data_IF_836666526968
#
_entry.id   IF_836666526968
#
_cell.length_a   1.000
_cell.length_b   1.000
_cell.length_c   1.000
_cell.angle_alpha   90.00
_cell.angle_beta   90.00
_cell.angle_gamma   90.00
#
_symmetry.space_group_name_H-M   'P 1'
#
loop_
_entity.id
_entity.type
_entity.pdbx_description
1 polymer ?
#
# COMPACT_ATOMS: atom_id res chain seq x y z
N UNK A 1 -16.62 -7.69 -10.48
CA UNK A 1 -17.25 -8.11 -8.97
C UNK A 1 -16.42 -8.34 -7.59
N UNK A 2 -17.21 -7.75 -6.30
CA UNK A 2 -16.57 -7.64 -4.87
C UNK A 2 -16.08 -9.56 -4.46
N UNK A 3 -15.11 -9.22 -4.21
CA UNK A 3 -14.88 -10.23 -3.00
C UNK A 3 -16.19 -10.60 -1.79
N UNK A 4 -16.89 -11.21 -2.18
CA UNK A 4 -17.84 -11.07 -0.87
C UNK A 4 -17.52 -12.47 0.17
N UNK A 5 -18.26 -11.88 1.49
CA UNK A 5 -18.03 -13.39 2.22
C UNK A 5 -18.33 -14.65 1.88
N UNK A 6 -19.19 -15.02 0.89
CA UNK A 6 -20.04 -15.91 0.14
C UNK A 6 -18.78 -16.66 -0.71
N UNK A 7 -18.27 -16.14 -1.36
CA UNK A 7 -17.58 -16.57 -2.45
C UNK A 7 -15.76 -16.81 -1.87
N UNK A 8 -15.72 -15.83 -0.68
CA UNK A 8 -14.30 -16.63 0.76
C UNK A 8 -14.54 -17.57 1.32
N UNK A 9 -15.76 -17.69 1.58
CA UNK A 9 -16.44 -18.80 2.37
C UNK A 9 -16.03 -20.09 1.97
N UNK A 10 -16.47 -19.71 0.18
CA UNK A 10 -16.39 -21.80 -0.54
C UNK A 10 -14.82 -21.55 -0.68
N UNK A 11 -13.91 -20.36 -0.78
CA UNK A 11 -12.82 -20.60 -0.95
C UNK A 11 -11.71 -21.12 -0.01
N UNK A 12 -12.38 -20.57 1.31
CA UNK A 12 -11.77 -21.61 2.53
C UNK A 12 -12.49 -23.12 2.41
N UNK A 13 -13.48 -23.19 2.27
CA UNK A 13 -14.04 -24.89 2.16
C UNK A 13 -13.12 -25.85 1.55
N UNK A 14 -12.62 -25.19 0.35
CA UNK A 14 -11.77 -25.96 -0.53
C UNK A 14 -10.45 -26.02 0.31
N UNK A 15 -10.16 -27.00 -0.18
CA UNK A 15 -8.80 -27.61 0.82
C UNK A 15 -7.79 -26.23 0.85
N UNK A 16 -7.40 -26.25 2.36
CA UNK A 16 -6.50 -25.57 3.01
C UNK A 16 -5.41 -25.01 2.11
N UNK A 17 -4.55 -25.82 0.91
CA UNK A 17 -3.57 -25.88 0.12
C UNK A 17 -3.88 -24.25 -0.69
N UNK A 18 -4.81 -24.56 -1.59
CA UNK A 18 -5.75 -23.96 -2.08
C UNK A 18 -6.15 -22.38 -1.92
N UNK A 19 -6.39 -22.30 -0.41
CA UNK A 19 -6.61 -20.78 0.47
C UNK A 19 -4.90 -19.93 0.45
N UNK A 20 -4.21 -21.13 0.89
CA UNK A 20 -3.18 -20.31 1.00
C UNK A 20 -2.09 -19.95 -0.17
N UNK A 21 -2.18 -20.49 -0.94
CA UNK A 21 -1.63 -20.03 -2.63
C UNK A 21 -2.54 -18.62 -2.84
N UNK A 22 -3.83 -18.67 -2.96
CA UNK A 22 -4.29 -17.60 -3.31
C UNK A 22 -4.03 -16.62 -2.09
N UNK A 23 -3.89 -16.45 -1.35
CA UNK A 23 -3.70 -15.21 -0.13
C UNK A 23 -2.18 -14.85 -0.56
N UNK A 24 -1.45 -15.57 -0.92
CA UNK A 24 -0.10 -15.43 -1.17
C UNK A 24 -0.09 -14.90 -2.78
N UNK A 25 -0.95 -14.83 -3.18
CA UNK A 25 -1.16 -14.07 -5.32
C UNK A 25 -2.07 -12.93 -4.31
N UNK A 26 -2.87 -12.95 -3.61
CA UNK A 26 -3.49 -12.05 -3.08
C UNK A 26 -2.64 -10.93 -2.81
N UNK A 27 -1.83 -11.01 -2.06
CA UNK A 27 -0.73 -10.12 -1.09
C UNK A 27 0.28 -9.86 -1.92
N UNK A 28 0.49 -10.23 -3.10
CA UNK A 28 0.98 -10.01 -4.23
C UNK A 28 0.72 -8.94 -5.16
N UNK A 29 -0.50 -9.04 -5.35
CA UNK A 29 -1.92 -7.95 -6.20
C UNK A 29 -1.89 -7.22 -5.77
N UNK A 30 -1.97 -6.91 -4.09
CA UNK A 30 -2.44 -6.15 -3.34
C UNK A 30 -1.10 -4.89 -2.82
N UNK A 31 0.21 -5.37 -2.86
CA UNK A 31 1.24 -4.95 -3.09
C UNK A 31 1.62 -4.51 -4.39
N UNK A 32 1.56 -4.89 -5.52
CA UNK A 32 1.50 -4.07 -6.76
C UNK A 32 0.58 -2.73 -6.21
N UNK A 33 -0.44 -2.96 -6.28
CA UNK A 33 -1.75 -1.90 -6.34
C UNK A 33 -1.29 -1.20 -5.75
N UNK A 34 -0.57 -0.75 -4.30
CA UNK A 34 -0.04 -0.44 -3.52
C UNK A 34 0.66 1.02 -4.35
N UNK A 35 1.90 0.63 -5.09
CA UNK A 35 2.44 1.14 -6.11
C UNK A 35 2.12 1.34 -7.53
N UNK A 36 0.78 1.13 -7.63
CA UNK A 36 0.40 1.77 -8.61
C UNK A 36 -0.94 2.21 -9.00
N UNK A 37 -1.19 2.38 -7.97
CA UNK A 37 -2.92 3.35 -6.92
C UNK A 37 -2.63 4.15 -6.76
N UNK A 38 -1.23 4.56 -6.12
CA UNK A 38 -1.14 5.52 -4.85
C UNK A 38 0.04 5.69 -5.28
N UNK A 39 0.42 7.35 -5.56
CA UNK A 39 1.68 7.70 -5.14
C UNK A 39 2.74 6.64 -3.87
N UNK A 40 3.89 6.55 -4.31
CA UNK A 40 4.38 5.17 -4.31
C UNK A 40 5.08 5.83 -2.65
N UNK A 41 4.93 5.11 -1.55
CA UNK A 41 5.24 5.24 -0.29
C UNK A 41 6.72 4.88 -0.28
N UNK A 42 7.60 5.67 0.29
CA UNK A 42 9.15 5.01 0.02
C UNK A 42 9.82 3.29 0.40
N UNK A 43 8.75 2.84 1.51
CA UNK A 43 8.84 1.76 1.53
C UNK A 43 7.93 1.06 2.57
N UNK A 44 6.80 1.76 3.37
CA UNK A 44 6.38 1.95 4.69
C UNK A 44 5.28 0.97 4.70
N UNK A 45 4.48 0.38 3.58
CA UNK A 45 3.46 -0.60 3.07
C UNK A 45 3.76 -1.63 4.16
N UNK A 46 4.75 -2.39 4.34
CA UNK A 46 5.02 -3.61 5.25
C UNK A 46 5.16 -3.48 6.85
N UNK A 47 5.30 -2.14 7.07
CA UNK A 47 5.84 -1.80 8.48
C UNK A 47 4.76 -1.33 9.08
N UNK A 48 3.43 -0.77 8.70
CA UNK A 48 2.29 -0.08 8.53
C UNK A 48 1.87 -1.22 9.72
N UNK A 49 0.96 -0.48 10.70
CA UNK A 49 0.90 -2.06 11.88
C UNK A 49 -0.68 -1.68 11.66
N UNK A 50 -1.63 -2.28 11.69
CA UNK A 50 -2.80 -2.32 11.63
C UNK A 50 -4.02 -1.78 12.71
N UNK A 51 -4.89 -1.08 12.15
CA UNK A 51 -5.95 -0.20 13.90
C UNK A 51 -7.09 0.35 13.06
N UNK A 52 -8.03 -0.43 13.85
CA UNK A 52 -9.46 0.51 13.64
C UNK A 52 -9.64 1.25 14.14
N UNK A 53 -9.20 1.87 15.15
CA UNK A 53 -9.41 2.96 16.15
C UNK A 53 -8.75 4.44 15.89
N UNK A 54 -9.31 4.77 15.38
CA UNK A 54 -8.16 6.10 15.08
C UNK A 54 -8.21 7.32 16.57
N UNK A 55 -8.53 7.29 17.42
CA UNK A 55 -8.54 8.17 18.55
C UNK A 55 -7.40 7.87 19.20
N UNK A 56 -6.83 6.29 19.19
CA UNK A 56 -6.30 5.42 19.89
C UNK A 56 -4.67 5.05 19.17
N UNK A 57 -4.54 5.47 18.08
CA UNK A 57 -3.63 5.29 17.82
C UNK A 57 -1.81 5.87 18.76
N UNK A 58 -1.36 5.30 18.68
CA UNK A 58 0.01 5.77 19.28
C UNK A 58 0.82 6.47 18.68
N UNK A 59 1.31 7.23 19.29
CA UNK A 59 2.41 8.49 19.01
C UNK A 59 3.59 7.53 18.44
N UNK A 60 3.69 6.64 18.40
CA UNK A 60 5.02 6.19 17.85
C UNK A 60 4.73 5.41 16.87
N UNK A 61 5.59 5.20 15.93
CA UNK A 61 5.65 4.55 14.73
C UNK A 61 4.41 4.65 13.49
N UNK A 62 4.14 4.27 12.47
CA UNK A 62 3.58 3.75 11.24
C UNK A 62 1.79 3.11 11.01
N UNK A 63 1.01 3.90 11.22
CA UNK A 63 -0.35 3.12 11.08
C UNK A 63 -1.13 2.72 9.70
N UNK A 64 -1.81 1.84 9.80
CA UNK A 64 -2.67 1.83 8.60
C UNK A 64 -3.84 1.34 9.35
N UNK A 65 -4.75 2.90 9.85
CA UNK A 65 -6.07 2.73 9.89
C UNK A 65 -6.97 2.29 9.06
N UNK A 66 -8.00 1.13 9.28
CA UNK A 66 -9.19 1.47 8.38
C UNK A 66 -10.73 1.44 9.09
N UNK A 67 -11.79 1.66 8.05
CA UNK A 67 -12.98 1.12 9.13
C UNK A 67 -13.87 1.19 8.01
N UNK A 68 -14.54 0.26 8.13
CA UNK A 68 -16.06 -0.27 7.88
C UNK A 68 -16.99 0.69 7.09
N UNK A 69 -16.55 0.86 5.60
CA UNK A 69 -17.42 1.53 4.96
C UNK A 69 -18.20 1.25 3.73
N UNK A 70 -19.63 0.52 4.59
CA UNK A 70 -20.51 -0.29 3.73
C UNK A 70 -19.95 -1.76 3.25
N UNK A 71 -19.59 -2.57 2.26
CA UNK A 71 -19.09 -3.66 1.97
C UNK A 71 -17.76 -3.55 1.76
N UNK A 72 -17.02 -2.64 1.98
CA UNK A 72 -15.81 -1.98 1.81
C UNK A 72 -15.13 -1.36 3.04
N UNK A 73 -13.77 -1.21 3.26
CA UNK A 73 -13.00 0.05 4.08
C UNK A 73 -12.55 0.92 3.67
N UNK A 74 -12.47 1.95 4.27
CA UNK A 74 -12.12 2.86 4.07
C UNK A 74 -10.67 3.25 4.55
N UNK A 75 -9.58 3.53 4.28
CA UNK A 75 -8.22 3.12 4.64
C UNK A 75 -7.02 4.93 4.79
N UNK A 76 -6.48 4.96 5.91
CA UNK A 76 -5.85 6.25 5.86
C UNK A 76 -4.65 5.68 6.49
N UNK A 77 -2.93 5.94 5.62
CA UNK A 77 -2.30 6.26 6.05
C UNK A 77 -1.83 6.84 7.24
N UNK A 78 -1.61 6.47 8.79
CA UNK A 78 -1.01 7.83 9.44
C UNK A 78 0.45 7.83 10.48
N UNK A 79 1.23 8.39 9.90
CA UNK A 79 2.84 8.79 9.76
C UNK A 79 2.88 9.54 11.01
N UNK A 80 3.27 9.09 12.06
CA UNK A 80 3.36 9.82 13.85
C UNK A 80 4.62 10.54 13.15
N UNK A 81 6.33 9.60 12.66
CA UNK A 81 7.16 11.04 12.88
C UNK A 81 7.68 10.74 10.94
N UNK A 82 6.66 11.30 10.60
CA UNK A 82 7.12 11.54 8.83
C UNK A 82 7.91 12.47 9.18
N UNK A 83 9.21 12.73 8.20
CA UNK A 83 10.26 13.80 8.01
C UNK A 83 10.37 14.27 6.06
N UNK A 84 9.91 15.20 5.43
CA UNK A 84 10.61 15.42 4.61
C UNK A 84 11.40 16.76 4.39
N UNK A 85 11.68 17.38 2.81
CA UNK A 85 12.08 18.44 3.02
C UNK A 85 11.45 19.79 3.53
N UNK A 86 10.28 19.65 3.33
CA UNK A 86 9.62 20.75 3.59
C UNK A 86 8.52 20.58 5.08
N UNK A 87 8.06 19.42 5.68
CA UNK A 87 7.13 19.02 6.63
C UNK A 87 8.04 18.33 7.95
N UNK A 88 7.49 18.03 8.84
CA UNK A 88 8.20 17.26 10.21
C UNK A 88 6.82 16.87 11.26
N UNK A 89 6.92 15.81 11.29
CA UNK A 89 5.45 15.41 12.12
C UNK A 89 4.46 15.02 11.44
N UNK A 90 3.47 14.95 12.23
CA UNK A 90 2.20 13.92 12.28
C UNK A 90 1.71 13.93 10.51
N UNK A 91 1.63 13.25 9.65
CA UNK A 91 0.93 13.21 8.63
C UNK A 91 0.28 11.92 8.37
N UNK A 92 -0.64 12.27 7.68
CA UNK A 92 -2.31 11.17 7.01
C UNK A 92 -2.19 11.45 5.64
N UNK A 93 -2.23 10.29 4.87
CA UNK A 93 -2.48 10.10 3.26
C UNK A 93 -3.79 9.18 3.70
N UNK A 94 -4.75 10.00 2.73
CA UNK A 94 -6.21 8.67 2.43
C UNK A 94 -5.73 7.78 1.44
N UNK A 95 -5.96 6.42 1.48
CA UNK A 95 -6.08 5.67 0.54
C UNK A 95 -7.15 5.66 -0.56
N UNK A 96 -6.83 5.89 -1.61
CA UNK A 96 -7.40 6.41 -3.47
C UNK A 96 -8.31 5.20 -3.12
N UNK A 97 -9.70 5.48 -3.67
CA UNK A 97 -10.90 4.35 -3.59
C UNK A 97 -10.34 3.03 -4.42
N UNK A 98 -9.33 3.42 -5.30
CA UNK A 98 -9.41 1.97 -5.80
C UNK A 98 -8.17 0.82 -5.21
N UNK A 99 -7.56 1.68 -4.62
CA UNK A 99 -6.95 0.79 -3.59
C UNK A 99 -7.45 0.17 -2.48
N UNK A 100 -7.78 1.38 -2.13
CA UNK A 100 -8.99 0.12 -0.27
C UNK A 100 -10.00 -0.47 -1.21
N UNK A 101 -10.24 -0.72 -2.52
CA UNK A 101 -10.92 -1.84 -2.86
C UNK A 101 -10.20 -3.53 -2.80
N UNK A 102 -8.95 -3.02 -3.13
CA UNK A 102 -7.95 -4.28 -3.57
C UNK A 102 -7.54 -4.05 -1.38
N UNK A 103 -7.29 -3.49 -0.95
CA UNK A 103 -6.69 -3.84 0.55
C UNK A 103 -8.05 -4.29 1.09
N UNK A 104 -9.09 -3.92 1.29
CA UNK A 104 -10.23 -4.57 1.87
C UNK A 104 -10.64 -5.98 1.27
N UNK A 105 -10.67 -6.33 -0.18
CA UNK A 105 -9.84 -7.63 -0.44
C UNK A 105 -9.07 -8.40 0.47
N UNK A 106 -7.79 -7.99 0.20
CA UNK A 106 -6.46 -8.54 0.91
C UNK A 106 -6.83 -8.48 2.45
N UNK A 107 -7.25 -7.44 2.82
CA UNK A 107 -7.26 -7.95 4.54
C UNK A 107 -8.58 -8.84 5.27
N UNK A 108 -9.90 -9.29 4.35
CA UNK A 108 -10.91 -10.08 4.26
C UNK A 108 -10.30 -11.74 4.07
N UNK A 109 -9.19 -11.41 3.52
CA UNK A 109 -8.44 -13.13 2.90
C UNK A 109 -7.96 -13.08 4.71
N UNK A 110 -6.72 -12.31 5.06
CA UNK A 110 -6.13 -12.61 6.33
C UNK A 110 -6.81 -12.62 7.30
N UNK A 111 -8.30 -12.50 7.55
CA UNK A 111 -8.69 -12.04 8.67
C UNK A 111 -9.73 -13.58 8.69
N UNK A 112 -9.49 -14.15 7.40
CA UNK A 112 -9.79 -15.67 7.41
C UNK A 112 -8.92 -16.72 7.66
N UNK A 113 -7.64 -16.16 7.64
CA UNK A 113 -6.65 -17.19 7.86
C UNK A 113 -5.64 -16.95 9.23
N UNK A 114 -6.36 -16.08 9.65
CA UNK A 114 -5.37 -15.68 11.29
C UNK A 114 -6.71 -14.78 12.13
N UNK A 115 -6.28 -15.22 13.47
CA UNK A 115 -7.80 -14.67 14.60
C UNK A 115 -7.51 -13.16 14.44
N UNK A 116 -6.16 -12.57 14.70
CA UNK A 116 -5.33 -11.32 14.79
C UNK A 116 -4.61 -11.17 13.56
N UNK A 117 -5.00 -10.20 12.90
CA UNK A 117 -3.84 -9.34 11.89
C UNK A 117 -3.79 -8.06 12.46
N UNK A 118 -2.22 -8.06 12.52
CA UNK A 118 -1.68 -6.63 12.73
C UNK A 118 -0.66 -6.03 11.59
N UNK A 119 -0.44 -6.97 10.56
CA UNK A 119 0.15 -6.06 9.38
C UNK A 119 -0.60 -6.61 8.21
N UNK A 120 -1.11 -5.85 7.10
CA UNK A 120 -1.43 -6.50 6.07
C UNK A 120 -0.55 -7.00 4.90
N UNK A 121 0.69 -7.00 5.19
CA UNK A 121 1.59 -7.42 3.81
C UNK A 121 2.69 -8.32 4.54
N UNK A 122 3.86 -9.03 3.72
CA UNK A 122 4.61 -10.10 4.46
C UNK A 122 4.87 -10.71 5.62
N UNK A 123 3.51 -11.79 4.51
CA UNK A 123 2.86 -12.89 5.59
C UNK A 123 4.39 -13.74 4.72
N UNK A 124 4.74 -14.78 5.71
CA UNK A 124 5.38 -15.76 4.79
C UNK A 124 4.40 -17.15 5.06
N UNK A 125 3.91 -17.81 3.63
CA UNK A 125 2.94 -18.77 3.79
C UNK A 125 4.07 -19.95 3.83
N UNK A 126 4.48 -21.05 5.22
CA UNK A 126 5.63 -22.04 4.91
C UNK A 126 4.22 -22.94 6.24
N UNK A 127 4.39 -23.75 5.38
CA UNK A 127 3.55 -25.34 6.20
C UNK A 127 2.52 -25.33 6.72
N UNK A 128 1.52 -24.87 6.37
CA UNK A 128 0.33 -23.99 6.81
C UNK A 128 0.31 -23.23 8.11
N UNK A 129 1.57 -22.72 8.36
CA UNK A 129 1.64 -21.53 9.33
C UNK A 129 1.53 -20.06 8.24
N UNK A 130 0.89 -18.77 8.76
CA UNK A 130 1.10 -17.70 8.46
C UNK A 130 2.10 -17.14 9.54
N UNK A 131 3.00 -16.77 9.20
CA UNK A 131 4.57 -15.99 10.10
C UNK A 131 4.70 -14.76 9.37
N UNK A 132 4.37 -13.55 10.14
CA UNK A 132 4.77 -11.99 9.51
C UNK A 132 6.11 -11.97 9.63
N UNK A 133 6.44 -11.58 8.66
CA UNK A 133 8.25 -11.21 8.18
C UNK A 133 8.26 -10.21 8.26
N UNK A 134 8.31 -9.03 9.19
CA UNK A 134 7.61 -8.03 9.15
C UNK A 134 9.77 -6.88 8.86
N UNK A 135 9.99 -6.81 7.69
CA UNK A 135 11.43 -6.15 7.38
C UNK A 135 11.39 -5.00 6.03
N UNK A 136 11.67 -3.59 6.38
CA UNK A 136 11.85 -3.00 5.57
C UNK A 136 12.83 -3.79 4.11
N UNK A 137 13.61 -4.78 4.03
CA UNK A 137 15.08 -5.33 3.12
C UNK A 137 13.78 -6.01 2.84
N UNK A 138 12.85 -6.87 3.05
CA UNK A 138 11.52 -7.97 2.91
C UNK A 138 11.11 -6.97 1.25
N UNK A 139 10.74 -5.88 2.26
CA UNK A 139 9.93 -5.60 0.54
C UNK A 139 10.41 -5.43 -0.49
N UNK A 140 11.85 -4.29 -0.09
CA UNK A 140 12.73 -4.02 -0.96
C UNK A 140 12.82 -5.19 -2.23
N UNK A 141 13.27 -6.31 -1.45
CA UNK A 141 13.15 -7.81 -2.51
C UNK A 141 12.34 -8.22 -3.44
N UNK A 142 11.36 -8.16 -2.54
CA UNK A 142 9.90 -8.93 -2.80
C UNK A 142 9.32 -7.88 -3.85
N UNK A 143 9.60 -6.99 -4.13
CA UNK A 143 8.97 -5.80 -5.19
C UNK A 143 9.33 -6.16 -6.65
N UNK A 144 10.74 -5.91 -6.86
CA UNK A 144 11.30 -5.86 -8.24
C UNK A 144 10.87 -7.80 -8.47
N UNK A 145 10.83 -8.63 -7.81
CA UNK A 145 10.25 -10.00 -7.96
C UNK A 145 8.94 -10.28 -8.47
N UNK A 146 7.99 -9.28 -7.71
CA UNK A 146 6.57 -9.50 -8.37
C UNK A 146 6.59 -8.48 -9.53
N UNK A 147 7.12 -7.50 -9.53
CA UNK A 147 6.87 -6.52 -11.05
C UNK A 147 7.40 -7.42 -11.94
N UNK A 148 8.92 -7.99 -11.76
CA UNK A 148 9.32 -9.07 -12.41
C UNK A 148 8.27 -9.65 -13.55
N UNK A 149 7.50 -10.53 -12.17
CA UNK A 149 7.03 -12.19 -12.64
C UNK A 149 5.27 -11.67 -13.44
N UNK A 150 4.74 -10.30 -13.14
CA UNK A 150 3.94 -9.71 -13.90
C UNK A 150 3.72 -8.86 -14.50
N UNK A 151 4.81 -7.69 -14.94
CA UNK A 151 4.65 -6.81 -15.31
C UNK A 151 6.14 -6.83 -16.84
N UNK A 152 6.69 -7.90 -16.56
CA UNK A 152 7.74 -8.81 -17.16
C UNK A 152 9.04 -7.46 -17.03
N UNK A 153 9.42 -6.41 -16.14
CA UNK A 153 10.26 -5.64 -15.45
C UNK A 153 10.61 -5.51 -14.37
N UNK A 154 11.40 -5.85 -13.77
CA UNK A 154 11.66 -5.37 -12.02
C UNK A 154 11.39 -3.88 -12.26
N UNK A 155 10.77 -3.57 -10.71
CA UNK A 155 10.51 -2.78 -10.43
C UNK A 155 11.36 -2.05 -9.20
N UNK A 156 11.62 -1.23 -8.96
CA UNK A 156 11.92 -0.92 -7.52
C UNK A 156 10.42 0.32 -6.62
N UNK A 157 10.65 0.18 -5.41
CA UNK A 157 10.32 1.58 -5.00
C UNK A 157 10.55 2.94 -5.71
N UNK A 158 12.09 2.85 -5.63
CA UNK A 158 12.32 4.63 -6.26
C UNK A 158 12.39 4.32 -7.52
N UNK A 159 11.92 3.20 -8.62
CA UNK A 159 11.48 3.25 -9.99
C UNK A 159 10.21 3.99 -10.32
N UNK A 160 9.17 3.28 -9.19
CA UNK A 160 7.69 3.53 -9.50
C UNK A 160 7.62 4.84 -8.68
N UNK A 161 8.20 5.46 -7.98
CA UNK A 161 8.00 7.36 -7.39
C UNK A 161 8.44 7.93 -8.83
N UNK A 162 9.91 7.76 -9.48
CA UNK A 162 10.12 8.43 -10.54
C UNK A 162 8.98 8.11 -11.72
N UNK A 163 8.10 6.76 -12.03
CA UNK A 163 7.21 7.07 -13.24
C UNK A 163 5.67 7.32 -13.03
N UNK A 164 5.10 7.33 -11.68
CA UNK A 164 4.37 8.23 -10.56
C UNK A 164 4.81 10.05 -10.73
N UNK A 165 5.88 10.34 -10.76
CA UNK A 165 6.38 12.08 -10.67
C UNK A 165 6.29 12.20 -12.25
N UNK A 166 7.16 11.54 -13.31
CA UNK A 166 7.24 11.48 -14.66
C UNK A 166 5.56 11.79 -15.01
N UNK A 167 4.96 11.26 -14.57
CA UNK A 167 3.45 10.66 -15.39
C UNK A 167 2.52 11.92 -14.97
N UNK A 168 2.27 12.12 -13.67
CA UNK A 168 2.17 13.54 -12.94
C UNK A 168 2.43 14.67 -13.68
N UNK A 169 3.53 15.25 -14.13
CA UNK A 169 4.35 16.34 -14.67
C UNK A 169 3.99 16.23 -16.09
N UNK A 170 3.66 15.07 -16.67
CA UNK A 170 3.38 14.94 -17.80
C UNK A 170 2.24 15.24 -18.28
N UNK A 171 1.36 15.34 -17.44
CA UNK A 171 0.12 15.02 -17.60
C UNK A 171 -0.97 16.55 -17.97
N UNK A 172 -1.81 16.37 -18.88
CA UNK A 172 -2.49 18.12 -18.81
C UNK A 172 -2.85 18.61 -18.15
N UNK A 173 -3.35 17.70 -16.93
CA UNK A 173 -4.06 17.94 -16.10
C UNK A 173 -3.15 18.93 -14.98
N UNK A 174 -1.90 18.83 -14.74
CA UNK A 174 -0.86 19.16 -14.20
C UNK A 174 -0.59 20.52 -14.51
N UNK A 175 -0.35 20.78 -15.93
CA UNK A 175 0.13 21.65 -17.01
C UNK A 175 -1.10 22.84 -16.32
N UNK A 176 -1.96 22.57 -16.40
CA UNK A 176 -3.12 23.36 -16.25
C UNK A 176 -3.71 24.05 -14.38
N UNK A 177 -3.06 23.18 -13.25
CA UNK A 177 -2.94 23.39 -12.21
C UNK A 177 -1.91 24.88 -11.82
N UNK A 178 -2.79 25.35 -10.90
CA UNK A 178 -2.03 26.31 -10.32
C UNK A 178 -1.02 26.02 -8.97
N UNK A 179 0.09 27.09 -8.67
CA UNK A 179 1.02 26.33 -7.94
C UNK A 179 0.69 25.51 -6.73
N UNK A 180 -0.13 26.14 -6.09
CA UNK A 180 -0.98 25.82 -4.66
C UNK A 180 -1.13 24.27 -5.02
N UNK A 181 -2.14 24.12 -6.24
CA UNK A 181 -2.45 22.59 -6.91
C UNK A 181 -1.74 21.41 -7.04
N UNK A 182 -0.49 22.27 -7.48
CA UNK A 182 1.13 21.29 -7.72
C UNK A 182 1.69 21.04 -6.55
N UNK A 183 1.73 22.13 -5.55
CA UNK A 183 2.32 21.94 -4.45
C UNK A 183 1.82 20.74 -3.41
N UNK A 184 0.16 20.63 -3.71
CA UNK A 184 -0.73 19.74 -2.87
C UNK A 184 -0.56 18.28 -3.88
N UNK A 185 -0.14 18.27 -4.95
CA UNK A 185 -0.42 16.93 -5.60
C UNK A 185 0.96 16.07 -5.55
N UNK A 186 2.11 16.91 -5.17
CA UNK A 186 3.47 16.92 -5.07
C UNK A 186 3.79 16.66 -3.45
N UNK A 187 2.69 17.12 -2.93
CA UNK A 187 2.82 16.39 -0.77
C UNK A 187 2.13 15.10 -1.01
N UNK A 188 1.28 14.64 -1.98
CA UNK A 188 0.94 13.59 -1.96
C UNK A 188 2.32 12.55 -2.39
N UNK A 189 3.14 12.46 -3.13
CA UNK A 189 4.21 12.31 -3.59
C UNK A 189 5.27 11.93 -2.15
N UNK A 190 4.85 12.57 -1.41
CA UNK A 190 5.78 12.58 0.13
C UNK A 190 7.13 13.55 -0.35
N UNK A 191 7.02 14.46 -1.69
CA UNK A 191 8.41 15.08 -1.67
C UNK A 191 8.24 16.64 -1.91
N UNK A 192 9.41 17.60 -2.37
CA UNK A 192 8.86 18.78 -2.34
C UNK A 192 8.82 18.99 -4.18
N UNK A 193 8.13 20.19 -4.90
CA UNK A 193 7.73 20.28 -5.80
C UNK A 193 9.34 20.97 -6.48
N UNK A 194 10.46 21.71 -5.54
CA UNK A 194 11.71 21.41 -6.13
C UNK A 194 12.35 19.91 -5.93
N UNK A 195 12.28 18.95 -5.55
CA UNK A 195 13.00 17.82 -5.62
C UNK A 195 12.55 17.25 -6.65
N UNK A 196 11.09 17.38 -6.86
CA UNK A 196 10.18 16.71 -8.12
C UNK A 196 10.86 17.25 -9.49
N UNK A 197 11.29 18.75 -9.70
CA UNK A 197 12.29 19.26 -10.50
C UNK A 197 13.76 18.81 -11.10
N UNK A 198 14.55 18.26 -9.92
CA UNK A 198 15.47 17.80 -10.32
C UNK A 198 15.80 16.05 -10.84
N UNK A 199 14.67 15.73 -10.70
CA UNK A 199 14.69 14.08 -10.77
C UNK A 199 15.14 14.14 -12.13
N UNK A 200 14.06 15.02 -13.26
CA UNK A 200 13.80 15.04 -14.44
C UNK A 200 15.26 16.26 -15.31
N UNK A 201 15.94 16.42 -14.40
CA UNK A 201 17.26 16.93 -15.09
C UNK A 201 18.55 16.15 -15.26
N UNK A 202 18.27 14.33 -15.31
CA UNK A 202 18.99 13.48 -15.88
C UNK A 202 18.80 13.03 -17.11
#
# INVERSE_FOLDING_TARGET
MPLTDDNLNELVRGKKLNTTRFAKEMQRIALMACYTLQPALRADWSTLRLTSRLRSIPSEGNWLYFKKAGPLFSFRVVMQDFKNSRHMGMTTIEVKRDLAYVLSAGLRVLQRLQDRVEYLFIWSFRQNRLTHVASRNSLARLLPRIFGAYAGTPLTVNAMRHIHESDLQASAAYQRMTLRERDRAHAQLLHSHMTGIAYNRV
#
